data_IF_572745868615
#
_entry.id   IF_572745868615
#
_cell.length_a   1.000
_cell.length_b   1.000
_cell.length_c   1.000
_cell.angle_alpha   90.00
_cell.angle_beta   90.00
_cell.angle_gamma   90.00
#
_symmetry.space_group_name_H-M   'P 1'
#
loop_
_entity.id
_entity.type
_entity.pdbx_description
1 polymer ?
#
# COMPACT_ATOMS: atom_id res chain seq x y z
N UNK A 1 66.83 60.42 22.75
CA UNK A 1 66.85 60.04 20.88
C UNK A 1 67.00 58.91 20.95
N UNK A 2 65.93 58.54 20.43
CA UNK A 2 65.69 56.91 19.59
C UNK A 2 66.29 56.62 18.46
N UNK A 3 66.68 55.62 18.43
CA UNK A 3 66.42 54.78 17.00
C UNK A 3 65.00 53.92 16.83
N UNK A 4 65.08 53.91 15.63
CA UNK A 4 63.39 53.29 15.43
C UNK A 4 64.46 51.59 14.98
N UNK A 5 63.45 51.21 15.11
CA UNK A 5 63.68 49.16 14.85
C UNK A 5 62.48 48.89 13.55
N UNK A 6 62.69 48.77 12.36
CA UNK A 6 61.83 47.99 11.17
C UNK A 6 61.52 46.84 11.24
N UNK A 7 60.71 46.62 11.91
CA UNK A 7 60.24 44.73 11.95
C UNK A 7 59.38 44.95 10.48
N UNK A 8 60.06 43.50 9.98
CA UNK A 8 59.65 42.88 8.64
C UNK A 8 58.70 42.07 8.92
N UNK A 9 57.65 42.42 7.94
CA UNK A 9 56.69 41.67 7.93
C UNK A 9 56.31 40.62 7.14
N UNK A 10 56.80 39.28 7.51
CA UNK A 10 56.15 37.86 6.98
C UNK A 10 55.33 37.55 6.63
N UNK A 11 54.76 37.57 4.75
CA UNK A 11 53.23 36.86 4.22
C UNK A 11 53.29 35.80 4.73
N UNK A 12 52.44 34.85 5.42
CA UNK A 12 52.66 33.43 4.88
C UNK A 12 51.94 33.49 3.69
N UNK A 13 52.27 32.82 3.16
CA UNK A 13 51.87 32.25 1.82
C UNK A 13 50.42 30.94 1.71
N UNK A 14 49.41 30.96 2.17
CA UNK A 14 48.44 30.14 2.08
C UNK A 14 48.58 29.32 0.65
N UNK A 15 48.77 28.18 0.99
CA UNK A 15 48.78 27.09 -0.29
C UNK A 15 47.46 26.41 -0.39
N UNK A 16 46.53 26.38 -1.09
CA UNK A 16 44.60 26.06 -1.12
C UNK A 16 45.19 25.00 -2.01
N UNK A 17 44.63 24.44 -1.47
CA UNK A 17 44.50 22.47 -2.32
C UNK A 17 43.35 22.22 -2.43
N UNK A 18 43.10 22.49 -3.85
CA UNK A 18 41.99 22.54 -4.67
C UNK A 18 41.97 21.10 -4.56
N UNK A 19 41.01 19.87 -3.58
CA UNK A 19 40.45 18.88 -3.81
C UNK A 19 39.18 18.73 -4.74
N UNK A 20 39.75 18.21 -6.12
CA UNK A 20 38.63 17.80 -6.80
C UNK A 20 37.76 16.79 -6.53
N UNK A 21 36.80 17.20 -5.74
CA UNK A 21 35.59 16.44 -6.00
C UNK A 21 35.29 15.65 -6.87
N UNK A 22 35.61 14.41 -7.69
CA UNK A 22 35.23 13.77 -8.41
C UNK A 22 33.82 13.74 -8.48
N UNK A 23 32.54 13.99 -8.73
CA UNK A 23 31.31 13.96 -8.39
C UNK A 23 31.14 12.55 -10.11
N UNK A 24 30.63 11.23 -9.60
CA UNK A 24 30.60 10.62 -10.21
C UNK A 24 29.14 10.76 -10.75
N UNK A 25 28.66 11.54 -11.68
CA UNK A 25 27.20 11.25 -11.93
C UNK A 25 27.29 9.17 -12.20
N UNK A 26 26.60 9.58 -11.45
CA UNK A 26 25.73 8.34 -11.35
C UNK A 26 24.34 8.89 -13.04
N UNK A 27 24.73 8.12 -13.85
CA UNK A 27 24.51 8.02 -15.14
C UNK A 27 22.40 7.25 -14.73
N UNK A 28 21.28 8.69 -14.79
CA UNK A 28 20.24 7.90 -15.00
C UNK A 28 20.22 7.12 -16.18
N UNK A 29 19.89 6.38 -16.16
CA UNK A 29 19.78 5.56 -17.49
C UNK A 29 18.46 5.29 -17.52
N UNK A 30 18.04 6.20 -18.43
CA UNK A 30 16.84 7.28 -19.27
C UNK A 30 16.74 6.02 -19.98
N UNK A 31 15.27 5.98 -19.92
CA UNK A 31 13.95 4.29 -20.56
C UNK A 31 14.63 5.35 -21.91
N UNK A 32 14.61 3.94 -22.61
CA UNK A 32 14.66 4.28 -24.41
C UNK A 32 13.30 4.65 -24.72
N UNK A 33 13.10 6.10 -25.67
CA UNK A 33 11.80 6.29 -26.19
C UNK A 33 10.89 5.74 -26.48
N UNK A 34 11.12 4.34 -27.63
CA UNK A 34 10.63 3.31 -27.72
C UNK A 34 9.67 2.67 -26.69
N UNK A 35 10.23 2.33 -25.83
CA UNK A 35 9.78 1.35 -24.10
C UNK A 35 8.53 2.32 -23.76
N UNK A 36 8.89 3.61 -24.12
CA UNK A 36 8.07 4.88 -23.07
C UNK A 36 6.86 4.97 -24.21
N UNK A 37 6.98 4.87 -25.22
CA UNK A 37 5.74 4.76 -26.56
C UNK A 37 4.97 3.52 -26.20
N UNK A 38 5.54 2.53 -26.50
CA UNK A 38 5.04 1.11 -26.37
C UNK A 38 4.34 1.20 -24.88
N UNK A 39 4.52 1.62 -23.76
CA UNK A 39 3.93 1.55 -22.23
C UNK A 39 2.59 2.12 -22.38
N UNK A 40 2.73 3.75 -23.11
CA UNK A 40 1.75 4.93 -23.35
C UNK A 40 0.63 3.80 -24.41
N UNK A 41 0.69 3.55 -25.16
CA UNK A 41 0.31 2.29 -26.33
C UNK A 41 -0.72 1.56 -25.76
N UNK A 42 0.11 0.77 -25.05
CA UNK A 42 -0.52 -0.71 -24.43
C UNK A 42 -1.89 -0.23 -23.19
N UNK A 43 -1.12 0.97 -22.51
CA UNK A 43 -1.98 1.42 -21.45
C UNK A 43 -3.27 1.96 -21.86
N UNK A 44 -3.35 2.88 -22.84
CA UNK A 44 -4.22 3.41 -23.72
C UNK A 44 -5.48 2.22 -24.40
N UNK A 45 -4.72 1.26 -24.96
CA UNK A 45 -5.62 0.20 -25.34
C UNK A 45 -6.38 -0.70 -24.31
N UNK A 46 -5.57 -0.55 -23.21
CA UNK A 46 -6.29 -1.51 -21.86
C UNK A 46 -7.23 -0.37 -21.51
N UNK A 47 -7.10 0.61 -21.29
CA UNK A 47 -8.04 1.59 -20.93
C UNK A 47 -9.22 1.83 -21.61
N UNK A 48 -9.31 1.57 -23.05
CA UNK A 48 -10.17 1.70 -23.87
C UNK A 48 -10.73 -0.11 -23.86
N UNK A 49 -10.03 -0.66 -23.92
CA UNK A 49 -10.99 -1.97 -24.34
C UNK A 49 -11.63 -2.55 -22.73
N UNK A 50 -10.83 -1.76 -21.48
CA UNK A 50 -11.57 -2.09 -19.94
C UNK A 50 -13.05 -0.88 -20.10
N UNK A 51 -12.85 -0.17 -20.72
CA UNK A 51 -13.75 1.00 -20.74
C UNK A 51 -13.20 1.85 -19.48
N UNK A 52 -12.18 1.84 -18.72
CA UNK A 52 -11.29 2.57 -18.02
C UNK A 52 -11.45 4.25 -17.54
N UNK A 53 -12.16 5.51 -17.06
CA UNK A 53 -12.60 6.60 -17.59
C UNK A 53 -10.63 6.73 -17.51
N UNK A 54 -10.18 6.53 -16.28
CA UNK A 54 -8.89 7.43 -15.41
C UNK A 54 -8.19 6.18 -15.00
N UNK A 55 -6.73 6.46 -14.79
CA UNK A 55 -5.63 5.65 -14.97
C UNK A 55 -4.15 6.58 -14.59
N UNK A 56 -4.35 6.27 -13.32
CA UNK A 56 -2.32 6.92 -12.84
C UNK A 56 -1.49 5.40 -12.61
N UNK A 57 -0.82 5.41 -13.64
CA UNK A 57 0.59 5.14 -13.72
C UNK A 57 1.94 5.44 -13.12
N UNK A 58 2.17 4.46 -12.20
CA UNK A 58 3.31 4.17 -11.59
C UNK A 58 4.81 3.09 -12.37
N UNK A 59 5.61 3.85 -12.37
CA UNK A 59 7.01 2.91 -12.54
C UNK A 59 8.21 3.47 -11.77
N UNK A 60 8.34 2.55 -10.58
CA UNK A 60 10.09 2.84 -10.04
C UNK A 60 10.77 1.97 -9.80
N UNK A 61 12.12 1.90 -10.30
CA UNK A 61 13.54 1.37 -9.97
C UNK A 61 14.16 2.07 -9.34
N UNK A 62 15.14 1.13 -8.67
CA UNK A 62 15.97 1.60 -7.81
C UNK A 62 15.33 2.53 -6.74
N UNK A 63 14.98 2.17 -6.11
CA UNK A 63 13.99 3.64 -5.22
C UNK A 63 13.48 4.55 -6.35
N UNK A 64 13.73 5.24 -7.31
CA UNK A 64 13.64 6.39 -8.10
C UNK A 64 12.34 6.29 -8.93
N UNK A 65 11.22 7.14 -8.98
CA UNK A 65 10.53 7.28 -10.04
C UNK A 65 10.99 7.43 -11.13
N UNK A 66 11.20 6.52 -12.39
CA UNK A 66 11.16 6.53 -13.76
C UNK A 66 9.96 6.69 -14.39
N UNK A 67 8.62 6.68 -14.19
CA UNK A 67 7.73 6.71 -14.75
C UNK A 67 6.46 7.46 -13.61
N UNK A 68 5.85 8.70 -13.80
CA UNK A 68 4.48 9.22 -13.59
C UNK A 68 3.41 9.86 -14.02
N UNK A 69 2.18 9.64 -14.60
CA UNK A 69 1.64 9.75 -15.37
C UNK A 69 0.07 9.73 -15.44
N UNK A 70 -0.53 10.07 -15.46
CA UNK A 70 -1.93 10.13 -15.74
C UNK A 70 -2.74 9.77 -16.95
N UNK A 71 -3.70 9.35 -17.29
CA UNK A 71 -4.30 8.84 -18.27
C UNK A 71 -5.79 9.33 -18.41
N UNK A 72 -6.38 9.46 -19.24
CA UNK A 72 -7.94 9.58 -19.44
C UNK A 72 -8.73 11.26 -17.93
N UNK A 73 -9.46 11.21 -17.37
CA UNK A 73 -9.96 11.77 -16.78
C UNK A 73 -10.70 10.88 -15.52
N UNK A 74 -10.36 12.20 -14.14
CA UNK A 74 -10.56 11.80 -12.52
C UNK A 74 -12.05 12.09 -12.33
N UNK A 75 -12.04 12.88 -13.21
CA UNK A 75 -14.29 13.06 -13.22
C UNK A 75 -14.42 13.41 -14.37
N UNK A 76 -15.43 12.25 -14.87
CA UNK A 76 -16.16 12.23 -16.01
C UNK A 76 -17.15 13.38 -16.71
N UNK A 77 -18.00 14.21 -15.28
CA UNK A 77 -19.30 15.27 -15.66
C UNK A 77 -18.27 15.98 -15.74
N UNK A 78 -16.87 16.46 -14.99
CA UNK A 78 -16.55 17.81 -15.31
C UNK A 78 -15.53 17.56 -16.07
N UNK A 79 -14.89 16.50 -16.74
CA UNK A 79 -14.04 16.23 -17.92
C UNK A 79 -12.41 16.75 -17.44
N UNK A 80 -12.19 16.65 -15.64
CA UNK A 80 -10.62 16.42 -15.25
C UNK A 80 -10.03 15.54 -15.65
N UNK A 81 -8.89 15.86 -16.05
CA UNK A 81 -7.88 15.08 -16.31
C UNK A 81 -7.09 14.29 -15.13
N UNK A 82 -6.54 12.89 -15.28
CA UNK A 82 -6.22 12.24 -14.06
C UNK A 82 -4.54 12.82 -14.05
N UNK A 83 -3.93 13.05 -13.19
CA UNK A 83 -2.60 13.29 -12.48
C UNK A 83 -2.05 12.26 -11.97
N UNK A 84 -0.30 12.80 -12.19
CA UNK A 84 -0.20 11.73 -10.79
C UNK A 84 -0.51 12.00 -9.35
N UNK A 85 -0.88 13.16 -9.17
CA UNK A 85 -1.18 13.63 -7.33
C UNK A 85 -2.61 13.47 -7.46
N UNK A 86 -3.20 12.80 -8.68
CA UNK A 86 -5.08 12.29 -8.62
C UNK A 86 -4.70 11.04 -7.50
N UNK A 87 -6.24 11.42 -6.25
CA UNK A 87 -5.77 10.38 -5.25
C UNK A 87 -7.17 9.11 -5.86
N UNK A 88 -6.97 8.04 -5.69
CA UNK A 88 -7.97 6.95 -5.87
C UNK A 88 -8.01 6.45 -4.04
N UNK A 89 -9.08 5.73 -4.62
CA UNK A 89 -9.29 4.88 -2.87
C UNK A 89 -8.25 3.85 -2.92
N UNK A 90 -7.79 3.07 -1.92
CA UNK A 90 -7.05 1.72 -2.36
C UNK A 90 -7.78 0.83 -2.18
N UNK A 91 -8.76 0.46 -1.71
CA UNK A 91 -9.47 -0.82 -1.51
C UNK A 91 -8.08 -2.02 -0.82
N UNK A 92 -8.11 -3.57 -1.05
CA UNK A 92 -6.91 -3.96 -0.47
C UNK A 92 -5.69 -3.73 -0.27
N UNK A 93 -5.29 -3.00 -1.24
CA UNK A 93 -4.24 -2.56 -1.01
C UNK A 93 -3.15 -1.59 0.37
N UNK A 94 -4.51 -0.82 0.96
CA UNK A 94 -4.47 -0.52 2.24
C UNK A 94 -3.84 -1.70 3.27
N UNK A 95 -4.47 -2.68 2.94
CA UNK A 95 -4.03 -3.90 4.19
C UNK A 95 -2.19 -4.12 4.33
N UNK A 96 -1.11 -3.45 3.71
CA UNK A 96 -0.11 -3.21 3.56
C UNK A 96 0.59 -2.05 5.02
N UNK A 97 -0.34 -1.19 4.83
CA UNK A 97 -0.09 -0.12 5.65
C UNK A 97 -0.75 -0.91 7.43
N UNK A 98 -1.88 -1.69 7.17
CA UNK A 98 -2.24 -2.22 8.70
C UNK A 98 -1.54 -3.21 9.10
N UNK A 99 -0.68 -4.07 8.01
CA UNK A 99 0.21 -5.08 8.40
C UNK A 99 1.29 -4.33 8.98
N UNK A 100 1.74 -3.08 8.25
CA UNK A 100 2.54 -2.47 8.78
C UNK A 100 2.73 -1.84 10.49
N UNK A 101 1.54 -1.23 10.52
CA UNK A 101 1.44 -0.98 11.63
C UNK A 101 1.51 -2.24 12.74
N UNK A 102 0.78 -2.68 12.60
CA UNK A 102 0.74 -4.58 13.63
C UNK A 102 2.13 -4.68 13.52
N UNK A 103 2.93 -4.75 12.51
CA UNK A 103 4.24 -5.40 12.68
C UNK A 103 5.45 -4.02 13.55
N UNK A 104 5.03 -2.93 13.51
CA UNK A 104 5.08 -1.96 14.17
C UNK A 104 5.49 -2.34 15.98
N UNK A 105 4.01 -2.44 16.23
CA UNK A 105 3.48 -2.80 17.92
C UNK A 105 3.93 -3.76 18.16
N UNK A 106 4.39 -4.93 17.05
CA UNK A 106 5.04 -6.16 17.61
C UNK A 106 7.17 -5.86 18.21
N UNK A 107 7.33 -4.80 16.71
CA UNK A 107 8.66 -4.95 17.18
C UNK A 107 8.81 -3.74 18.64
N UNK A 108 7.77 -2.97 19.08
CA UNK A 108 7.30 -2.20 20.40
C UNK A 108 7.01 -3.67 21.55
N UNK A 109 7.27 -4.35 21.59
CA UNK A 109 6.77 -5.35 22.21
C UNK A 109 5.28 -5.63 22.79
N UNK A 110 4.37 -4.69 22.48
CA UNK A 110 2.94 -4.51 22.91
C UNK A 110 2.04 -5.16 22.02
N UNK A 111 2.14 -6.12 20.98
CA UNK A 111 1.84 -7.09 20.63
C UNK A 111 2.98 -8.26 20.27
N UNK A 112 2.32 -9.53 20.18
CA UNK A 112 2.53 -10.79 20.31
C UNK A 112 2.46 -11.08 18.64
N UNK A 113 3.14 -11.92 17.28
CA UNK A 113 2.41 -12.11 16.87
C UNK A 113 1.23 -13.99 16.83
N UNK A 114 1.98 -14.29 18.15
CA UNK A 114 1.95 -15.60 18.84
C UNK A 114 0.46 -15.65 19.50
N UNK A 115 0.50 -14.09 20.28
CA UNK A 115 -0.64 -14.10 21.05
C UNK A 115 -1.89 -14.00 20.27
N UNK A 116 -3.16 -14.58 21.52
CA UNK A 116 -3.78 -15.58 21.13
C UNK A 116 -4.99 -13.61 21.38
N UNK A 117 -6.16 -13.75 20.46
CA UNK A 117 -6.90 -12.56 20.29
C UNK A 117 -7.53 -12.26 21.63
N UNK A 118 -7.92 -13.22 22.14
CA UNK A 118 -8.34 -13.11 23.63
C UNK A 118 -7.69 -11.79 25.02
N UNK A 119 -6.12 -12.14 24.19
CA UNK A 119 -5.45 -11.32 25.35
C UNK A 119 -5.84 -9.79 25.25
N UNK A 120 -6.10 -9.17 23.89
CA UNK A 120 -6.54 -8.02 23.16
C UNK A 120 -8.19 -7.71 23.48
N UNK A 121 -9.00 -8.91 23.27
CA UNK A 121 -10.50 -8.63 23.34
C UNK A 121 -10.99 -9.39 24.56
N UNK A 122 -11.45 -9.05 25.31
CA UNK A 122 -11.90 -9.62 26.60
C UNK A 122 -12.97 -10.39 26.45
N UNK A 123 -13.81 -10.07 25.61
CA UNK A 123 -15.34 -10.28 25.89
C UNK A 123 -15.59 -10.84 24.46
N UNK A 124 -14.43 -11.69 23.77
CA UNK A 124 -14.03 -12.03 22.78
C UNK A 124 -14.98 -13.49 22.79
N UNK A 125 -15.62 -14.27 21.70
CA UNK A 125 -16.30 -15.57 21.59
C UNK A 125 -15.21 -16.47 22.06
N UNK A 126 -15.46 -17.88 22.85
CA UNK A 126 -14.47 -18.96 23.12
C UNK A 126 -14.05 -19.25 21.61
N UNK A 127 -14.32 -18.94 21.23
CA UNK A 127 -13.47 -19.58 19.36
C UNK A 127 -12.69 -18.87 18.95
N UNK A 128 -12.24 -17.91 19.89
CA UNK A 128 -11.39 -16.39 19.53
C UNK A 128 -9.61 -16.85 19.99
N UNK A 129 -9.96 -18.01 21.22
CA UNK A 129 -8.79 -18.26 22.11
C UNK A 129 -8.18 -19.30 21.32
N UNK A 130 -7.59 -19.59 20.38
CA UNK A 130 -7.07 -20.16 19.35
C UNK A 130 -6.31 -19.25 18.31
N UNK A 131 -6.90 -18.32 18.14
CA UNK A 131 -6.50 -17.42 16.68
C UNK A 131 -5.64 -16.30 17.43
N UNK A 132 -4.47 -16.11 16.30
CA UNK A 132 -3.36 -15.64 16.63
C UNK A 132 -3.29 -14.39 15.44
N UNK A 133 -2.78 -13.28 16.52
CA UNK A 133 -2.56 -12.06 15.40
C UNK A 133 -1.38 -12.85 14.14
N UNK A 134 -0.71 -13.66 14.07
CA UNK A 134 -0.07 -14.24 13.13
C UNK A 134 -1.13 -14.44 11.98
N UNK A 135 -2.28 -15.33 12.30
CA UNK A 135 -3.32 -15.62 11.67
C UNK A 135 -4.19 -14.85 10.89
N UNK A 136 -4.46 -13.69 12.00
CA UNK A 136 -5.35 -12.61 10.97
C UNK A 136 -4.24 -12.37 9.80
N UNK A 137 -2.74 -11.66 10.34
CA UNK A 137 -2.03 -11.04 8.96
C UNK A 137 -1.93 -12.32 7.71
N UNK A 138 -2.01 -13.38 7.75
CA UNK A 138 -2.19 -14.31 7.11
C UNK A 138 -3.11 -14.91 6.36
N UNK A 139 -4.22 -14.46 6.98
CA UNK A 139 -5.45 -15.03 6.31
C UNK A 139 -5.99 -16.19 6.39
N UNK A 140 -5.40 -16.93 7.46
CA UNK A 140 -5.39 -18.30 8.17
C UNK A 140 -6.12 -18.57 9.55
N UNK A 141 -6.48 -17.31 9.71
CA UNK A 141 -7.35 -17.31 11.15
C UNK A 141 -8.55 -18.30 11.38
N UNK A 142 -9.36 -18.86 9.85
CA UNK A 142 -10.69 -18.96 9.92
C UNK A 142 -11.83 -18.41 9.52
N UNK A 143 -11.61 -16.67 9.47
CA UNK A 143 -12.97 -15.62 9.52
C UNK A 143 -13.96 -16.17 8.58
N UNK A 144 -14.35 -15.50 8.56
CA UNK A 144 -15.46 -15.03 7.23
C UNK A 144 -15.15 -13.94 6.93
N UNK A 145 -15.82 -13.54 5.83
CA UNK A 145 -16.10 -11.99 5.06
C UNK A 145 -17.57 -11.28 5.59
N UNK A 146 -17.69 -10.23 4.90
CA UNK A 146 -19.04 -9.95 4.91
C UNK A 146 -20.38 -10.39 3.88
N UNK A 147 -20.97 -11.03 5.04
CA UNK A 147 -22.28 -11.80 4.38
C UNK A 147 -22.64 -10.76 3.49
N UNK A 148 -23.56 -11.84 2.42
CA UNK A 148 -24.59 -11.58 1.09
C UNK A 148 -25.53 -10.38 2.09
N UNK A 149 -25.81 -10.17 3.32
CA UNK A 149 -26.80 -9.43 3.85
C UNK A 149 -26.34 -8.30 4.20
N UNK A 150 -24.65 -7.92 4.40
CA UNK A 150 -24.46 -7.20 5.00
C UNK A 150 -24.84 -5.59 4.40
N UNK A 151 -25.30 -4.51 5.58
CA UNK A 151 -25.89 -3.37 4.69
C UNK A 151 -24.78 -2.72 4.58
N UNK A 152 -23.91 -2.18 3.42
CA UNK A 152 -22.76 -0.80 3.54
C UNK A 152 -23.83 0.47 3.69
N UNK A 153 -24.48 0.41 3.29
CA UNK A 153 -25.49 1.89 3.88
C UNK A 153 -25.33 2.39 5.16
N UNK A 154 -25.44 1.03 6.19
CA UNK A 154 -26.17 1.35 7.44
C UNK A 154 -24.51 2.00 7.90
N UNK A 155 -24.70 3.40 9.16
CA UNK A 155 -23.45 3.64 9.55
C UNK A 155 -22.74 2.66 10.89
N UNK A 156 -22.13 1.83 10.52
CA UNK A 156 -22.02 1.21 11.84
C UNK A 156 -20.83 1.09 12.43
N UNK A 157 -20.99 1.63 13.45
CA UNK A 157 -19.75 1.72 14.79
C UNK A 157 -18.72 0.85 14.96
N UNK A 158 -17.83 1.00 15.18
CA UNK A 158 -16.63 0.10 15.09
C UNK A 158 -17.28 -1.11 16.01
N UNK A 159 -18.09 -0.95 17.71
CA UNK A 159 -18.21 -1.96 18.40
C UNK A 159 -19.48 -2.66 17.64
N UNK A 160 -20.15 -2.09 16.92
CA UNK A 160 -21.16 -3.19 16.13
C UNK A 160 -20.59 -3.91 15.18
N UNK A 161 -19.72 -3.08 14.35
CA UNK A 161 -18.99 -4.04 13.38
C UNK A 161 -18.34 -5.43 14.09
N UNK A 162 -17.16 -4.90 15.30
CA UNK A 162 -16.49 -5.89 16.14
C UNK A 162 -17.49 -6.87 16.82
N UNK A 163 -19.00 -6.62 16.68
CA UNK A 163 -19.75 -7.64 17.79
C UNK A 163 -20.58 -8.03 16.35
N UNK A 164 -19.86 -8.03 14.64
CA UNK A 164 -20.82 -8.53 14.15
C UNK A 164 -19.64 -10.39 14.16
N UNK A 165 -18.40 -9.48 13.65
CA UNK A 165 -17.51 -10.29 13.56
C UNK A 165 -17.30 -11.74 14.68
N UNK A 166 -17.13 -11.41 15.84
CA UNK A 166 -17.95 -12.04 16.97
C UNK A 166 -19.07 -12.87 16.59
N UNK A 167 -19.62 -12.77 16.45
CA UNK A 167 -21.15 -13.25 16.18
C UNK A 167 -20.81 -14.66 14.93
N UNK A 168 -19.87 -14.43 13.98
CA UNK A 168 -19.20 -15.05 12.90
C UNK A 168 -18.89 -16.79 13.17
N UNK A 169 -19.24 -17.65 13.21
CA UNK A 169 -18.33 -18.38 13.29
C UNK A 169 -17.14 -18.47 12.41
N UNK A 170 -16.20 -19.47 13.30
CA UNK A 170 -14.91 -19.42 12.42
C UNK A 170 -15.21 -21.10 11.37
N UNK A 171 -14.65 -20.67 9.83
CA UNK A 171 -15.06 -21.31 8.91
C UNK A 171 -13.88 -22.61 9.10
N UNK A 172 -13.18 -22.51 10.01
CA UNK A 172 -12.12 -23.80 10.03
C UNK A 172 -11.42 -23.38 11.13
N UNK A 173 -10.76 -24.33 11.77
CA UNK A 173 -9.64 -24.42 12.99
C UNK A 173 -8.56 -22.92 12.39
N UNK A 174 -8.44 -22.40 13.32
CA UNK A 174 -7.14 -21.27 13.13
C UNK A 174 -5.87 -22.05 12.92
N UNK A 175 -5.35 -21.21 11.78
CA UNK A 175 -3.98 -22.17 10.97
C UNK A 175 -4.05 -23.33 10.34
N UNK A 176 -5.30 -23.83 10.02
CA UNK A 176 -5.56 -25.15 9.37
C UNK A 176 -5.15 -25.09 7.80
N UNK A 177 -6.06 -23.67 7.42
CA UNK A 177 -6.57 -23.35 5.86
C UNK A 177 -6.20 -21.96 5.81
N UNK A 178 -6.37 -21.44 4.45
CA UNK A 178 -6.02 -20.36 4.26
C UNK A 178 -7.40 -20.04 3.26
N UNK A 179 -7.90 -18.83 3.74
CA UNK A 179 -8.94 -18.13 3.03
C UNK A 179 -8.92 -16.55 3.11
N UNK A 180 -8.82 -15.98 2.05
CA UNK A 180 -8.86 -14.08 2.26
C UNK A 180 -10.18 -13.76 3.05
N UNK A 181 -9.96 -13.02 4.32
CA UNK A 181 -10.55 -11.99 5.14
C UNK A 181 -10.39 -10.22 5.56
N UNK A 182 -11.68 -10.42 4.69
CA UNK A 182 -11.95 -8.79 5.25
C UNK A 182 -11.36 -8.13 6.84
N UNK A 183 -12.44 -9.30 7.45
CA UNK A 183 -13.13 -9.39 8.92
C UNK A 183 -11.42 -9.67 9.77
N UNK A 184 -10.66 -9.99 9.02
CA UNK A 184 -9.15 -10.33 9.80
C UNK A 184 -8.50 -8.95 9.77
N UNK A 185 -8.42 -8.09 8.67
CA UNK A 185 -7.92 -7.17 8.62
C UNK A 185 -9.36 -5.91 9.84
N UNK A 186 -10.01 -6.15 9.30
CA UNK A 186 -10.86 -4.39 10.60
C UNK A 186 -10.40 -5.53 11.74
N UNK A 187 -10.27 -6.70 11.74
CA UNK A 187 -10.16 -6.88 13.64
C UNK A 187 -9.00 -6.36 14.02
N UNK A 188 -7.82 -6.33 12.69
CA UNK A 188 -5.99 -6.03 13.41
C UNK A 188 -6.42 -4.39 13.41
N UNK A 189 -7.12 -3.41 12.93
CA UNK A 189 -7.71 -2.32 13.09
C UNK A 189 -8.29 -2.02 14.62
N UNK A 190 -9.20 -2.81 14.65
CA UNK A 190 -9.70 -2.24 15.86
C UNK A 190 -8.32 -2.99 17.15
N UNK A 191 -7.54 -3.84 16.95
CA UNK A 191 -6.20 -4.23 17.97
C UNK A 191 -5.89 -3.21 17.78
N UNK A 192 -5.30 -2.39 16.85
CA UNK A 192 -4.29 -1.66 16.79
C UNK A 192 -4.56 -0.39 17.88
N UNK A 193 -6.20 0.03 17.69
CA UNK A 193 -7.08 0.98 18.67
C UNK A 193 -6.91 0.41 19.58
N UNK A 194 -7.31 -0.79 20.43
CA UNK A 194 -7.07 -1.26 21.41
C UNK A 194 -5.67 -1.41 22.13
N UNK A 195 -5.01 -1.13 21.58
CA UNK A 195 -3.57 -1.53 21.94
C UNK A 195 -2.48 0.05 22.48
N UNK A 196 -3.32 0.70 21.36
CA UNK A 196 -2.42 2.44 21.79
C UNK A 196 -3.44 3.39 21.85
N UNK A 197 -4.99 3.21 22.36
CA UNK A 197 -5.50 4.14 22.38
C UNK A 197 -6.12 5.17 21.35
N UNK A 198 -5.46 4.61 19.78
CA UNK A 198 -5.48 5.50 18.84
C UNK A 198 -6.87 4.61 18.56
N UNK A 199 -7.43 5.85 17.01
CA UNK A 199 -7.74 5.27 16.02
C UNK A 199 -7.03 5.16 15.07
N UNK A 200 -7.16 3.39 14.63
CA UNK A 200 -5.65 3.07 13.65
C UNK A 200 -5.70 3.87 12.43
N UNK A 201 -6.38 5.10 11.77
CA UNK A 201 -5.83 5.75 10.82
C UNK A 201 -5.46 6.76 11.50
N UNK A 202 -5.14 7.51 12.66
CA UNK A 202 -4.47 7.86 13.13
C UNK A 202 -3.26 7.95 13.37
N UNK A 203 -2.92 6.47 14.36
CA UNK A 203 -1.99 5.90 13.96
C UNK A 203 -0.93 5.58 12.59
N UNK A 204 -1.76 5.07 11.80
CA UNK A 204 -1.36 5.21 10.23
C UNK A 204 -0.70 6.76 10.19
N UNK A 205 -1.62 7.60 9.97
CA UNK A 205 -1.34 9.30 9.92
C UNK A 205 0.08 9.79 10.31
N UNK A 206 0.25 9.42 11.82
CA UNK A 206 1.14 9.94 12.73
C UNK A 206 2.53 9.37 12.27
N UNK A 207 2.23 7.52 12.00
CA UNK A 207 3.44 6.73 12.25
C UNK A 207 4.19 6.27 10.55
N UNK A 208 3.38 6.15 9.69
CA UNK A 208 3.97 5.66 8.70
C UNK A 208 3.36 7.09 7.49
N UNK A 209 2.60 7.86 7.60
CA UNK A 209 2.51 8.95 6.25
C UNK A 209 3.01 10.01 6.95
N UNK A 210 3.14 10.79 7.94
CA UNK A 210 4.03 11.88 8.55
C UNK A 210 5.72 11.15 8.11
N UNK A 211 6.02 10.70 8.54
CA UNK A 211 7.26 9.87 8.76
C UNK A 211 7.85 9.60 7.28
N UNK A 212 6.58 9.39 6.02
CA UNK A 212 7.25 8.98 4.65
C UNK A 212 6.77 10.18 3.98
N UNK A 213 6.35 11.37 4.17
CA UNK A 213 5.80 12.64 3.87
C UNK A 213 4.78 12.46 2.59
N UNK A 214 4.09 11.11 3.00
CA UNK A 214 2.72 11.15 2.05
C UNK A 214 1.98 11.98 2.60
N UNK A 215 1.89 12.99 1.68
CA UNK A 215 1.18 14.16 2.37
C UNK A 215 -0.81 14.26 1.66
N UNK A 216 -0.78 13.20 0.92
CA UNK A 216 -1.84 12.71 0.33
C UNK A 216 -2.79 11.64 0.63
N UNK A 217 -2.00 10.94 1.33
CA UNK A 217 -2.49 9.56 1.91
C UNK A 217 -3.30 9.56 3.34
N UNK A 218 -4.21 9.61 3.30
CA UNK A 218 -5.38 9.15 4.35
C UNK A 218 -6.33 8.45 4.46
N UNK A 219 -7.13 7.87 5.69
CA UNK A 219 -8.26 7.48 5.67
C UNK A 219 -9.47 7.87 4.68
N UNK A 220 -9.86 7.35 4.08
CA UNK A 220 -11.01 7.92 3.00
C UNK A 220 -12.21 8.36 4.00
N UNK A 221 -12.84 9.63 3.52
CA UNK A 221 -13.79 10.70 3.94
C UNK A 221 -14.31 11.35 3.06
N UNK A 222 -15.80 10.97 2.81
CA UNK A 222 -16.59 12.24 2.09
C UNK A 222 -17.08 12.74 2.31
N UNK A 223 -16.77 13.49 3.27
CA UNK A 223 -17.66 14.55 4.34
C UNK A 223 -16.07 15.47 4.13
N UNK A 224 -15.04 15.08 3.98
CA UNK A 224 -13.67 16.18 4.01
C UNK A 224 -13.48 16.78 2.23
N UNK A 225 -13.01 18.22 2.35
CA UNK A 225 -12.93 18.52 0.77
C UNK A 225 -11.23 17.75 1.03
N UNK A 226 -11.07 17.20 -0.48
CA UNK A 226 -9.95 16.53 -0.81
C UNK A 226 -9.56 16.96 -1.60
N UNK A 227 -8.26 18.05 -2.06
CA UNK A 227 -7.72 18.12 -3.61
C UNK A 227 -7.56 17.23 -4.58
N UNK A 228 -7.88 17.03 -6.10
CA UNK A 228 -7.43 16.29 -6.79
C UNK A 228 -7.70 14.65 -6.50
N UNK A 229 -9.55 14.48 -5.66
CA UNK A 229 -9.65 13.40 -5.33
C UNK A 229 -10.38 12.83 -7.11
N UNK A 230 -10.18 11.78 -7.27
CA UNK A 230 -11.00 11.04 -8.20
C UNK A 230 -12.61 10.41 -7.48
N UNK A 231 -13.27 10.87 -8.84
CA UNK A 231 -14.70 10.13 -8.80
C UNK A 231 -14.41 8.56 -9.23
N UNK A 232 -15.36 7.57 -8.73
CA UNK A 232 -15.52 6.36 -8.77
C UNK A 232 -16.49 6.04 -10.14
N UNK A 233 -16.06 4.88 -10.66
CA UNK A 233 -17.40 4.83 -12.02
C UNK A 233 -17.79 3.12 -11.45
N UNK A 234 -19.04 2.62 -12.33
CA UNK A 234 -19.35 1.56 -12.40
C UNK A 234 -19.36 1.21 -13.80
N UNK A 235 -19.66 0.20 -14.31
CA UNK A 235 -20.53 -0.08 -15.52
C UNK A 235 -22.14 -0.66 -15.20
N UNK A 236 -22.94 -0.15 -15.85
CA UNK A 236 -24.08 -0.90 -15.06
C UNK A 236 -24.65 -1.03 -17.19
N UNK A 237 -25.18 -2.71 -17.33
CA UNK A 237 -25.54 -2.60 -18.65
C UNK A 237 -25.09 -2.15 -19.86
N UNK A 238 -23.66 -2.09 -19.71
CA UNK A 238 -22.47 -1.22 -20.20
C UNK A 238 -22.22 -0.14 -20.19
N UNK A 239 -23.75 1.04 -19.71
CA UNK A 239 -23.19 2.54 -19.57
C UNK A 239 -22.17 2.91 -18.31
N UNK A 240 -21.97 3.78 -18.19
CA UNK A 240 -20.82 4.61 -17.26
C UNK A 240 -21.92 5.04 -16.04
N UNK A 241 -22.07 4.76 -15.02
CA UNK A 241 -22.22 4.96 -13.35
C UNK A 241 -21.75 5.44 -12.54
N UNK A 242 -21.65 6.39 -11.49
CA UNK A 242 -21.41 6.97 -10.46
C UNK A 242 -21.43 5.47 -9.64
N UNK A 243 -19.88 5.69 -8.91
CA UNK A 243 -19.87 4.35 -7.85
C UNK A 243 -20.98 4.43 -6.70
N UNK A 244 -21.60 3.31 -5.94
CA UNK A 244 -22.33 3.18 -4.98
C UNK A 244 -21.81 4.07 -3.79
N UNK A 245 -23.18 4.87 -3.49
CA UNK A 245 -22.74 5.25 -2.00
C UNK A 245 -22.56 4.06 -0.84
N UNK A 246 -21.22 3.92 0.22
CA UNK A 246 -21.34 3.62 1.58
C UNK A 246 -21.17 4.22 2.83
N UNK A 247 -21.58 4.12 3.82
CA UNK A 247 -21.76 5.04 4.92
C UNK A 247 -20.28 5.21 5.60
N UNK A 248 -19.98 6.48 6.20
CA UNK A 248 -18.96 6.84 6.24
C UNK A 248 -18.21 5.39 7.12
N UNK A 249 -18.68 4.97 8.49
CA UNK A 249 -17.60 4.52 9.27
C UNK A 249 -17.19 2.68 8.72
N UNK A 250 -17.78 2.44 7.36
CA UNK A 250 -17.70 1.32 6.39
C UNK A 250 -16.52 1.93 5.60
N UNK A 251 -16.25 3.42 5.68
CA UNK A 251 -15.14 3.62 4.50
C UNK A 251 -13.86 4.13 5.69
N UNK A 252 -13.97 3.58 6.70
CA UNK A 252 -13.16 3.88 8.06
C UNK A 252 -12.34 2.88 8.39
N UNK A 253 -12.88 1.21 7.68
CA UNK A 253 -12.02 0.16 8.51
C UNK A 253 -11.08 -0.34 7.46
N UNK A 254 -10.45 -1.14 8.46
CA UNK A 254 -8.31 -0.88 8.06
C UNK A 254 -8.34 -2.06 7.21
N UNK A 255 -9.16 -2.77 6.61
CA UNK A 255 -9.26 -3.68 5.59
C UNK A 255 -8.96 -3.44 3.79
N UNK A 256 -8.44 -2.08 3.99
CA UNK A 256 -8.41 -1.48 2.69
C UNK A 256 -9.57 -0.26 2.55
N UNK A 257 -9.43 0.79 3.35
CA UNK A 257 -9.97 2.52 3.48
C UNK A 257 -9.32 3.51 3.65
N UNK A 258 -8.44 3.53 2.47
CA UNK A 258 -7.17 4.17 2.24
C UNK A 258 -7.68 5.39 0.73
N UNK A 259 -6.98 6.91 0.78
CA UNK A 259 -6.89 7.77 -0.13
C UNK A 259 -5.53 7.46 -0.38
N UNK A 260 -4.88 7.53 -1.57
CA UNK A 260 -3.71 7.98 -2.01
C UNK A 260 -3.15 8.20 -2.98
N UNK A 261 -1.93 8.59 -3.64
CA UNK A 261 -1.53 8.96 -5.22
C UNK A 261 -0.52 8.19 -5.12
N UNK A 262 -0.33 7.81 -6.85
CA UNK A 262 1.13 7.10 -6.98
C UNK A 262 2.51 7.79 -6.87
N UNK A 263 2.17 9.36 -6.85
CA UNK A 263 3.71 9.76 -5.83
C UNK A 263 3.68 9.44 -4.47
N UNK A 264 2.58 9.40 -3.33
CA UNK A 264 2.99 9.12 -2.05
C UNK A 264 3.56 7.05 -2.06
N UNK A 265 3.07 6.45 -3.02
CA UNK A 265 3.20 4.63 -2.87
C UNK A 265 4.76 4.61 -3.73
N UNK A 266 4.97 5.84 -4.59
CA UNK A 266 6.28 5.88 -4.59
C UNK A 266 7.22 5.59 -3.34
N UNK A 267 7.10 6.50 -2.82
CA UNK A 267 7.68 7.28 -1.18
C UNK A 267 7.60 5.78 -0.38
N UNK A 268 6.07 5.35 0.03
CA UNK A 268 6.48 3.87 0.58
C UNK A 268 6.96 2.64 -0.34
N UNK A 269 6.66 2.90 -1.61
CA UNK A 269 7.73 1.70 -1.96
C UNK A 269 9.31 2.04 -1.78
N UNK A 270 9.74 2.68 -1.55
CA UNK A 270 11.03 3.69 -1.50
C UNK A 270 11.66 3.33 0.15
N UNK A 271 10.50 3.13 0.81
CA UNK A 271 11.05 3.20 2.33
C UNK A 271 11.29 1.43 2.54
N UNK A 272 10.43 1.54 2.12
CA UNK A 272 10.36 -0.91 2.31
C UNK A 272 11.84 -1.03 1.55
N UNK A 273 12.60 -0.66 1.05
CA UNK A 273 13.94 -0.99 0.90
C UNK A 273 14.74 -0.66 2.15
N UNK A 274 14.75 -0.03 2.80
CA UNK A 274 15.21 0.60 4.27
C UNK A 274 14.24 0.26 5.47
N UNK A 275 15.04 0.32 6.36
CA UNK A 275 14.50 -0.05 7.99
C UNK A 275 14.45 1.62 8.70
N UNK A 276 13.82 2.24 7.86
CA UNK A 276 13.26 3.50 8.19
C UNK A 276 11.73 3.07 9.13
N UNK A 277 10.78 2.00 8.82
CA UNK A 277 9.50 2.17 9.88
C UNK A 277 9.89 0.31 10.31
N UNK A 278 10.54 -0.10 9.72
CA UNK A 278 11.04 -2.16 10.30
C UNK A 278 12.15 -2.29 9.83
N UNK A 279 12.59 -2.92 11.29
CA UNK A 279 13.65 -3.92 10.63
C UNK A 279 13.78 -4.64 9.64
N UNK A 280 14.84 -4.66 8.77
CA UNK A 280 14.85 -6.06 7.60
C UNK A 280 13.65 -7.43 7.87
N UNK A 281 13.91 -8.03 9.51
CA UNK A 281 13.85 -9.04 9.48
C UNK A 281 12.38 -9.08 9.67
N UNK A 282 11.82 -8.00 9.88
CA UNK A 282 10.17 -7.82 10.33
C UNK A 282 9.54 -7.33 8.41
N UNK A 283 10.47 -7.23 7.95
CA UNK A 283 9.80 -6.86 6.34
C UNK A 283 10.04 -8.38 5.78
N UNK A 284 11.08 -9.11 6.45
CA UNK A 284 11.19 -10.45 5.72
C UNK A 284 10.29 -11.16 6.05
N UNK A 285 9.88 -11.17 7.39
CA UNK A 285 8.32 -12.23 7.65
C UNK A 285 7.29 -11.42 6.90
N UNK A 286 7.15 -10.46 6.75
CA UNK A 286 5.98 -9.80 5.77
C UNK A 286 5.90 -10.52 4.32
N UNK A 287 7.32 -10.13 3.77
CA UNK A 287 7.88 -11.03 2.28
C UNK A 287 7.82 -12.80 2.39
N UNK A 288 7.12 -13.35 2.96
CA UNK A 288 7.63 -14.85 3.29
C UNK A 288 5.94 -15.53 3.47
N UNK A 289 5.76 -16.28 3.06
CA UNK A 289 5.04 -17.45 2.42
C UNK A 289 4.22 -18.01 3.62
N UNK A 290 3.27 -17.46 4.40
CA UNK A 290 2.96 -18.11 5.85
C UNK A 290 2.42 -19.68 6.02
N UNK A 291 3.16 -19.94 6.80
CA UNK A 291 3.26 -21.71 6.98
C UNK A 291 1.69 -22.05 7.84
N UNK A 292 0.68 -23.42 7.48
CA UNK A 292 0.02 -23.62 8.72
C UNK A 292 0.40 -24.55 9.33
N UNK A 293 -0.34 -24.35 10.57
CA UNK A 293 0.19 -25.44 11.76
C UNK A 293 0.95 -26.83 11.37
N UNK A 294 0.30 -27.53 10.57
CA UNK A 294 0.98 -29.19 10.03
C UNK A 294 2.55 -28.16 9.49
N UNK A 295 2.88 -27.18 8.97
CA UNK A 295 4.21 -26.42 8.63
C UNK A 295 4.08 -26.47 7.31
N UNK A 296 2.91 -26.88 6.10
CA UNK A 296 2.83 -26.42 4.91
C UNK A 296 2.95 -24.82 4.67
N UNK A 297 3.48 -24.30 3.59
CA UNK A 297 2.82 -22.80 3.14
C UNK A 297 1.48 -22.91 2.77
N UNK A 298 0.76 -22.08 3.32
CA UNK A 298 -0.31 -21.83 2.99
C UNK A 298 -0.85 -21.41 1.23
N UNK A 299 -1.78 -22.65 0.89
CA UNK A 299 -2.40 -21.67 -0.48
C UNK A 299 -2.28 -21.34 -1.50
N UNK A 300 -2.96 -20.32 -0.76
CA UNK A 300 -3.12 -18.64 -1.12
C UNK A 300 -1.52 -17.80 -1.71
N UNK A 301 -0.81 -18.05 -1.65
CA UNK A 301 1.06 -17.66 -1.22
C UNK A 301 0.67 -16.06 -0.51
N UNK A 302 0.32 -15.86 0.50
CA UNK A 302 0.29 -14.46 1.74
C UNK A 302 1.13 -14.59 2.52
N UNK A 303 1.72 -13.06 2.60
CA UNK A 303 2.62 -13.40 3.60
C UNK A 303 1.71 -12.40 4.88
N UNK A 304 2.40 -11.30 5.20
CA UNK A 304 1.42 -10.29 6.17
C UNK A 304 0.95 -9.27 4.89
N UNK A 305 -0.22 -8.78 4.31
CA UNK A 305 -0.43 -7.74 3.85
C UNK A 305 -0.50 -7.84 2.12
N UNK A 306 0.34 -9.06 1.88
CA UNK A 306 1.17 -9.40 0.63
C UNK A 306 1.08 -10.94 0.11
N UNK A 307 0.73 -10.68 -0.97
CA UNK A 307 0.95 -11.91 -2.05
C UNK A 307 2.87 -11.93 -2.37
N UNK A 308 2.97 -13.19 -2.88
CA UNK A 308 4.22 -13.37 -2.79
C UNK A 308 4.01 -14.73 -3.83
N UNK A 309 4.51 -13.80 -5.11
CA UNK A 309 4.36 -15.26 -6.64
C UNK A 309 6.12 -14.89 -7.37
N UNK A 310 6.08 -16.09 -7.66
CA UNK A 310 6.85 -15.92 -9.04
C UNK A 310 6.41 -15.53 -10.51
N UNK A 311 7.11 -14.65 -11.01
CA UNK A 311 6.42 -14.18 -12.43
C UNK A 311 7.05 -13.61 -13.28
N UNK A 312 6.82 -14.90 -14.61
CA UNK A 312 8.30 -15.20 -15.56
C UNK A 312 10.12 -15.48 -14.65
N UNK A 313 10.03 -15.58 -13.96
CA UNK A 313 10.90 -16.28 -12.89
C UNK A 313 11.65 -14.76 -12.15
N UNK A 314 10.80 -13.99 -11.71
CA UNK A 314 11.00 -12.92 -11.02
C UNK A 314 10.02 -12.60 -9.67
N UNK A 315 10.94 -12.78 -8.54
CA UNK A 315 9.98 -12.80 -7.26
C UNK A 315 9.04 -11.46 -7.21
N UNK A 316 7.63 -11.69 -7.32
CA UNK A 316 6.80 -10.67 -6.94
C UNK A 316 6.17 -10.43 -5.84
N UNK A 317 6.28 -9.48 -4.87
CA UNK A 317 5.33 -9.22 -3.62
C UNK A 317 4.56 -8.14 -4.45
N UNK A 318 3.21 -8.43 -4.13
CA UNK A 318 1.94 -7.71 -4.84
C UNK A 318 0.64 -7.31 -4.16
N UNK A 319 -0.18 -6.59 -4.60
CA UNK A 319 -1.63 -6.61 -3.89
C UNK A 319 -2.53 -6.17 -4.75
N UNK A 320 -3.58 -6.63 -4.79
CA UNK A 320 -4.80 -5.81 -5.77
C UNK A 320 -5.63 -5.35 -4.58
N UNK A 321 -6.16 -4.23 -5.30
CA UNK A 321 -7.58 -3.53 -4.36
C UNK A 321 -8.53 -3.16 -5.10
N UNK A 322 -9.82 -3.52 -4.54
CA UNK A 322 -11.14 -3.11 -5.41
C UNK A 322 -12.16 -2.51 -4.01
N UNK A 323 -12.23 -1.76 -4.47
CA UNK A 323 -13.62 -0.51 -3.02
C UNK A 323 -14.24 0.50 -4.15
N UNK A 324 -15.65 0.12 -3.76
CA UNK A 324 -16.88 1.17 -4.54
C UNK A 324 -16.60 1.17 -5.78
N UNK A 325 -16.18 2.32 -6.77
CA UNK A 325 -15.74 2.89 -7.92
C UNK A 325 -14.23 2.30 -8.67
N UNK A 326 -13.59 2.13 -7.46
CA UNK A 326 -11.92 1.71 -7.88
C UNK A 326 -11.25 0.20 -7.76
N UNK A 327 -10.48 0.19 -8.74
CA UNK A 327 -9.52 -0.70 -8.78
C UNK A 327 -8.21 -0.80 -9.23
N UNK A 328 -7.36 -1.04 -7.89
CA UNK A 328 -5.89 -0.73 -7.74
C UNK A 328 -4.73 -1.89 -8.01
N UNK A 329 -3.94 -1.50 -7.97
CA UNK A 329 -2.72 -2.95 -8.06
C UNK A 329 -1.48 -2.25 -7.75
N UNK A 330 -0.39 -2.91 -7.11
CA UNK A 330 0.93 -2.83 -7.13
C UNK A 330 1.98 -3.77 -7.09
N UNK A 331 2.70 -4.12 -8.01
CA UNK A 331 3.40 -4.88 -8.18
C UNK A 331 5.13 -4.82 -7.67
N UNK A 332 6.13 -5.24 -6.66
CA UNK A 332 6.93 -4.92 -6.53
C UNK A 332 7.80 -6.37 -7.02
N UNK A 333 8.49 -6.08 -7.78
CA UNK A 333 9.89 -7.39 -8.42
C UNK A 333 10.87 -6.55 -7.77
N UNK A 334 10.76 -7.49 -6.38
CA UNK A 334 11.95 -6.78 -4.94
C UNK A 334 13.44 -7.12 -5.63
N UNK A 335 14.20 -8.38 -6.12
CA UNK A 335 15.49 -8.36 -6.62
C UNK A 335 15.79 -7.99 -7.91
N UNK A 336 14.52 -7.30 -8.39
CA UNK A 336 15.39 -6.34 -9.82
C UNK A 336 14.72 -4.70 -9.74
N UNK A 337 14.59 -4.64 -8.30
CA UNK A 337 14.24 -3.63 -7.57
C UNK A 337 13.44 -2.37 -8.59
N UNK A 338 12.14 -2.91 -9.47
CA UNK A 338 11.49 -2.61 -9.91
C UNK A 338 9.77 -2.58 -9.45
N UNK A 339 9.18 -1.40 -9.57
CA UNK A 339 7.59 -1.67 -8.69
C UNK A 339 6.91 -0.79 -10.11
N UNK A 340 6.00 -1.36 -10.07
CA UNK A 340 4.98 -0.87 -11.28
C UNK A 340 3.49 -1.25 -9.91
N UNK A 341 2.87 0.43 -9.86
CA UNK A 341 1.50 0.66 -9.63
C UNK A 341 0.83 0.98 -10.71
N UNK A 342 -0.75 0.72 -11.02
CA UNK A 342 -2.10 1.18 -11.42
C UNK A 342 -2.75 1.27 -10.56
N UNK A 343 -3.70 2.30 -11.07
CA UNK A 343 -4.91 3.01 -10.14
C UNK A 343 -5.93 3.38 -11.14
N UNK A 344 -7.04 2.68 -10.68
CA UNK A 344 -7.71 3.09 -11.79
C UNK A 344 -9.67 3.54 -11.14
N UNK A 345 -10.17 3.99 -11.80
CA UNK A 345 -11.45 4.80 -11.24
C UNK A 345 -12.57 3.78 -11.77
N UNK A 346 -12.31 2.82 -12.27
CA UNK A 346 -13.47 2.27 -12.75
C UNK A 346 -13.78 0.63 -11.90
N UNK A 347 -14.79 0.54 -11.40
CA UNK A 347 -15.36 -1.06 -10.59
C UNK A 347 -14.89 -2.32 -11.33
N UNK A 348 -14.44 -3.25 -11.42
CA UNK A 348 -14.19 -4.15 -12.25
C UNK A 348 -13.48 -4.11 -13.48
N UNK A 349 -12.21 -2.69 -13.36
CA UNK A 349 -11.22 -3.43 -14.25
C UNK A 349 -9.89 -3.97 -13.66
N UNK A 350 -9.10 -3.87 -14.26
CA UNK A 350 -7.89 -4.96 -13.71
C UNK A 350 -6.64 -4.39 -14.22
N UNK A 351 -6.22 -3.78 -12.73
CA UNK A 351 -4.85 -3.22 -12.90
C UNK A 351 -3.66 -3.99 -13.07
N UNK A 352 -4.20 -5.01 -12.35
CA UNK A 352 -2.87 -6.00 -12.15
C UNK A 352 -2.27 -6.59 -13.31
N UNK A 353 -3.22 -6.54 -14.85
CA UNK A 353 -3.03 -6.88 -15.80
C UNK A 353 -1.86 -5.67 -16.72
N UNK A 354 -2.33 -4.32 -16.12
CA UNK A 354 -1.23 -3.75 -16.35
C UNK A 354 -0.18 -3.88 -15.71
N UNK A 355 -0.53 -3.97 -14.79
CA UNK A 355 1.29 -3.58 -14.04
C UNK A 355 2.06 -4.96 -14.16
N UNK A 356 1.63 -5.73 -14.56
CA UNK A 356 2.27 -6.93 -14.73
C UNK A 356 2.90 -6.80 -16.32
N UNK A 357 1.89 -6.41 -17.64
CA UNK A 357 2.36 -6.47 -18.98
C UNK A 357 3.54 -4.80 -18.73
N UNK A 358 3.30 -4.09 -18.13
CA UNK A 358 4.29 -3.14 -17.79
C UNK A 358 5.55 -3.35 -16.99
N UNK A 359 5.72 -3.91 -16.15
CA UNK A 359 6.84 -4.52 -15.76
C UNK A 359 8.32 -5.61 -16.75
N UNK A 360 6.73 -6.50 -17.10
CA UNK A 360 7.53 -7.22 -18.49
C UNK A 360 8.37 -6.38 -19.47
N UNK A 361 7.89 -5.08 -19.87
CA UNK A 361 8.19 -4.38 -20.74
C UNK A 361 9.72 -3.88 -20.05
N UNK A 362 9.62 -3.41 -18.99
CA UNK A 362 10.99 -2.93 -18.22
C UNK A 362 12.14 -3.78 -17.92
N UNK A 363 11.33 -4.96 -17.65
CA UNK A 363 12.12 -6.13 -17.34
C UNK A 363 13.14 -7.32 -18.40
N UNK A 364 12.54 -6.37 -19.69
CA UNK A 364 12.63 -7.07 -20.72
C UNK A 364 14.28 -6.18 -21.70
N UNK A 365 14.11 -5.33 -21.12
CA UNK A 365 15.06 -4.41 -21.63
C UNK A 365 16.64 -4.23 -20.85
N UNK A 366 17.28 -5.15 -20.30
CA UNK A 366 17.84 -5.36 -19.55
C UNK A 366 18.76 -5.98 -20.39
#
# INVERSE_FOLDING_TARGET
>A
MSPHQFRKLVSPVYVVFFAALSLSAASLQAQSPATTAAVTDYVKAEMQRQHIPGLSLLVAKNGKIVRAEGFGVANVELQVPVKPETIFQSGSVGKQFTATAVMMLVEEGKVGLGDPLTKYFKDAPASWKEVTVRELLSHTAGFGDYPKSFNFRKDWTEHELLKLVEGIPLLYAPGTKWKYSNFGFLTLGILIHRVTGEFYGDFLQQRIFHTLDMNSTRIISEADIIPNRAAGYRLVKGELKNQEWVAPMVNTTADGSLYFSILDLAKWDAALYTEKLLKRSSLDQMWTVAKLKNGQPNKGPYGFGWFIDQRNGHRCIHHDGSWQGFETAIDRYVDDQLTVVALTNLAGAQPGKITQHVAEMYLADK
#
